data_IF_526235869919
#
_entry.id   IF_526235869919
#
_cell.length_a   1.000
_cell.length_b   1.000
_cell.length_c   1.000
_cell.angle_alpha   90.00
_cell.angle_beta   90.00
_cell.angle_gamma   90.00
#
_symmetry.space_group_name_H-M   'P 1'
#
loop_
_entity.id
_entity.type
_entity.pdbx_description
1 polymer ?
#
# COMPACT_ATOMS: atom_id res chain seq x y z
N UNK A 1 -7.73 -1.59 15.91
CA UNK A 1 -8.55 -0.93 15.31
C UNK A 1 -7.63 -0.90 13.84
N UNK A 2 -7.25 -2.13 13.09
CA UNK A 2 -7.02 -2.07 11.60
C UNK A 2 -8.36 -3.04 10.50
N UNK A 3 -9.11 -3.43 11.54
CA UNK A 3 -9.88 -4.51 10.85
C UNK A 3 -10.85 -4.29 9.96
N UNK A 4 -11.05 -2.75 9.60
CA UNK A 4 -12.21 -2.53 8.99
C UNK A 4 -11.70 -2.30 7.39
N UNK A 5 -10.69 -1.44 7.10
CA UNK A 5 -10.37 -1.04 6.15
C UNK A 5 -10.15 -3.03 5.04
N UNK A 6 -9.67 -3.79 5.49
CA UNK A 6 -9.64 -5.32 4.44
C UNK A 6 -11.04 -5.66 4.22
N UNK A 7 -12.04 -5.20 4.70
CA UNK A 7 -13.30 -5.65 4.20
C UNK A 7 -14.24 -4.73 3.45
N UNK A 8 -13.58 -3.31 2.80
CA UNK A 8 -13.77 -2.83 2.31
C UNK A 8 -13.38 -2.83 1.10
N UNK A 9 -11.74 -3.18 0.93
CA UNK A 9 -11.07 -3.18 -0.32
C UNK A 9 -11.48 -4.73 -1.19
N UNK A 10 -11.97 -5.69 -0.08
CA UNK A 10 -12.11 -6.90 -0.04
C UNK A 10 -13.81 -7.03 -0.81
N UNK A 11 -14.73 -6.21 -0.89
CA UNK A 11 -15.31 -5.96 -0.64
C UNK A 11 -15.86 -5.16 -2.31
N UNK A 12 -14.82 -3.89 -2.46
CA UNK A 12 -15.30 -3.52 -3.87
C UNK A 12 -14.61 -4.90 -4.95
N UNK A 13 -13.10 -5.39 -4.39
CA UNK A 13 -13.00 -6.31 -5.55
C UNK A 13 -13.92 -7.75 -5.90
N UNK A 14 -14.54 -7.92 -5.25
CA UNK A 14 -16.19 -8.96 -5.16
C UNK A 14 -17.05 -8.47 -6.13
N UNK A 15 -17.26 -6.67 -6.18
CA UNK A 15 -18.10 -6.35 -6.63
C UNK A 15 -17.68 -6.20 -8.23
N UNK A 16 -16.43 -5.44 -8.48
CA UNK A 16 -16.15 -5.63 -9.60
C UNK A 16 -16.34 -6.63 -10.43
N UNK A 17 -15.43 -7.74 -9.57
CA UNK A 17 -15.53 -9.45 -10.19
C UNK A 17 -16.78 -9.63 -10.74
N UNK A 18 -17.69 -9.11 -9.50
CA UNK A 18 -19.28 -9.46 -10.26
C UNK A 18 -19.45 -8.64 -11.29
N UNK A 19 -19.39 -7.61 -11.40
CA UNK A 19 -19.53 -6.56 -12.81
C UNK A 19 -19.04 -7.25 -14.14
N UNK A 20 -17.90 -7.84 -13.72
CA UNK A 20 -17.43 -8.00 -15.06
C UNK A 20 -17.96 -9.87 -15.28
N UNK A 21 -18.55 -10.45 -14.59
CA UNK A 21 -19.18 -11.69 -14.82
C UNK A 21 -20.51 -11.98 -14.81
N UNK A 22 -21.26 -10.77 -14.62
CA UNK A 22 -22.47 -10.59 -14.93
C UNK A 22 -22.45 -9.67 -15.67
N UNK A 23 -21.94 -10.09 -17.07
CA UNK A 23 -22.08 -9.28 -18.38
C UNK A 23 -23.74 -10.22 -18.61
N UNK A 24 -24.51 -8.74 -17.77
CA UNK A 24 -25.91 -9.02 -18.38
C UNK A 24 -25.71 -9.43 -19.98
N UNK A 25 -26.94 -10.15 -19.98
CA UNK A 25 -27.84 -10.38 -22.00
C UNK A 25 -27.32 -8.86 -22.01
N UNK A 26 -26.77 -8.59 -23.22
CA UNK A 26 -26.26 -7.71 -23.99
C UNK A 26 -27.53 -7.60 -24.49
N UNK A 27 -28.24 -6.62 -23.86
CA UNK A 27 -29.41 -5.59 -24.82
C UNK A 27 -28.62 -5.47 -25.97
N UNK A 28 -29.16 -6.24 -27.15
CA UNK A 28 -28.62 -6.17 -28.71
C UNK A 28 -28.50 -4.44 -28.74
N UNK A 29 -27.21 -3.37 -28.03
CA UNK A 29 -26.78 -2.51 -28.65
C UNK A 29 -26.97 -2.25 -30.33
N UNK A 30 -27.51 -2.01 -30.61
CA UNK A 30 -27.43 -1.79 -31.93
C UNK A 30 -26.04 -0.77 -32.55
N UNK A 31 -25.43 -2.08 -33.08
CA UNK A 31 -23.70 -1.81 -33.12
C UNK A 31 -23.56 -0.49 -33.94
N UNK A 32 -24.30 0.70 -33.39
CA UNK A 32 -24.09 1.29 -34.79
C UNK A 32 -22.26 2.30 -34.59
N UNK A 33 -21.57 1.82 -35.77
CA UNK A 33 -20.74 1.76 -36.19
C UNK A 33 -19.86 3.03 -35.40
N UNK A 34 -19.30 3.13 -34.14
CA UNK A 34 -19.12 4.93 -33.58
C UNK A 34 -17.74 5.10 -34.52
N UNK A 35 -17.45 5.84 -35.22
CA UNK A 35 -16.38 5.99 -35.46
C UNK A 35 -15.19 6.50 -34.54
N UNK A 36 -13.81 6.42 -34.91
CA UNK A 36 -12.95 5.80 -33.83
C UNK A 36 -12.42 6.92 -33.24
N UNK A 37 -12.86 8.10 -33.55
CA UNK A 37 -12.67 9.49 -32.65
C UNK A 37 -13.50 9.27 -31.93
N UNK A 38 -15.00 9.12 -31.73
CA UNK A 38 -16.05 8.69 -30.90
C UNK A 38 -15.57 8.00 -29.81
N UNK A 39 -15.00 6.66 -30.35
CA UNK A 39 -14.64 5.53 -29.44
C UNK A 39 -13.71 5.42 -28.59
N UNK A 40 -12.92 7.05 -29.02
CA UNK A 40 -11.35 7.07 -28.15
C UNK A 40 -11.96 8.12 -26.82
N UNK A 41 -12.97 8.54 -27.54
CA UNK A 41 -13.35 10.11 -26.51
C UNK A 41 -14.71 9.62 -25.75
N UNK A 42 -15.08 8.40 -25.95
CA UNK A 42 -15.86 7.27 -24.99
C UNK A 42 -14.91 6.79 -23.87
N UNK A 43 -14.13 6.15 -24.20
CA UNK A 43 -12.92 5.65 -23.24
C UNK A 43 -12.38 6.69 -22.56
N UNK A 44 -12.13 7.62 -23.39
CA UNK A 44 -11.37 8.68 -22.22
C UNK A 44 -11.75 8.75 -21.25
N UNK A 45 -13.31 9.41 -21.71
CA UNK A 45 -14.62 9.96 -20.32
C UNK A 45 -14.98 8.65 -19.82
N UNK A 46 -14.46 7.69 -19.85
CA UNK A 46 -14.70 6.34 -18.63
C UNK A 46 -14.10 6.13 -17.82
N UNK A 47 -12.28 6.11 -18.42
CA UNK A 47 -11.06 6.02 -17.65
C UNK A 47 -11.19 7.24 -16.57
N UNK A 48 -11.57 8.88 -17.17
CA UNK A 48 -11.42 9.56 -16.31
C UNK A 48 -12.61 9.61 -15.06
N UNK A 49 -13.94 9.15 -15.29
CA UNK A 49 -14.94 9.06 -14.47
C UNK A 49 -14.72 8.01 -13.53
N UNK A 50 -13.89 7.09 -13.77
CA UNK A 50 -13.70 5.92 -13.27
C UNK A 50 -12.47 6.27 -11.96
N UNK A 51 -12.07 6.92 -12.16
CA UNK A 51 -10.40 6.80 -10.93
C UNK A 51 -9.81 5.96 -11.37
N UNK A 52 -9.94 4.67 -12.01
CA UNK A 52 -9.17 3.49 -12.33
C UNK A 52 -8.04 3.44 -12.90
N UNK A 53 -7.43 3.01 -12.24
CA UNK A 53 -5.93 3.12 -13.32
C UNK A 53 -6.44 2.10 -14.95
N UNK A 54 -5.48 2.52 -16.06
CA UNK A 54 -6.34 1.99 -17.24
C UNK A 54 -6.01 0.48 -17.25
N UNK A 55 -5.36 -0.39 -16.26
CA UNK A 55 -5.32 -1.76 -15.96
C UNK A 55 -6.04 -2.27 -15.43
N UNK A 56 -6.69 -1.56 -14.69
CA UNK A 56 -7.94 -2.06 -13.48
C UNK A 56 -7.58 -3.04 -12.10
N UNK A 57 -6.12 -2.98 -11.90
CA UNK A 57 -5.52 -3.40 -10.90
C UNK A 57 -4.92 -2.65 -10.27
N UNK A 58 -5.13 -2.46 -8.91
CA UNK A 58 -4.29 -1.33 -7.95
C UNK A 58 -2.73 -1.90 -8.44
N UNK A 59 -2.29 -0.32 -8.18
CA UNK A 59 -0.31 -0.68 -7.89
C UNK A 59 -0.18 -1.73 -7.37
N UNK A 60 1.28 -2.50 -7.79
CA UNK A 60 1.66 -3.61 -6.65
C UNK A 60 2.20 -2.94 -5.34
N UNK A 61 2.61 -1.63 -5.13
CA UNK A 61 2.63 -1.18 -4.30
C UNK A 61 1.61 -0.97 -3.08
N UNK A 62 0.25 -0.86 -3.49
CA UNK A 62 -0.55 -0.39 -2.39
C UNK A 62 -0.98 -2.15 -1.98
N UNK A 63 -1.02 -2.95 -2.42
CA UNK A 63 -1.71 -4.31 -2.30
C UNK A 63 -0.80 -5.06 -1.27
N UNK A 64 0.72 -4.98 -1.49
CA UNK A 64 2.18 -5.12 -0.60
C UNK A 64 2.59 -4.05 0.09
N UNK A 65 2.20 -3.52 0.88
CA UNK A 65 2.60 -2.38 1.64
C UNK A 65 4.41 -3.11 2.24
N UNK A 66 5.37 -2.20 1.78
CA UNK A 66 6.66 -3.10 2.88
C UNK A 66 6.34 -2.73 4.13
N UNK A 67 6.78 -3.78 4.37
CA UNK A 67 6.77 -3.78 6.44
C UNK A 67 8.39 -2.91 6.46
N UNK A 68 8.98 -2.92 5.69
CA UNK A 68 10.37 -2.47 6.08
C UNK A 68 10.48 -1.51 6.60
N UNK A 69 9.81 -0.25 6.43
CA UNK A 69 9.97 0.73 7.09
C UNK A 69 9.73 0.89 8.68
N UNK A 70 8.82 0.17 8.97
CA UNK A 70 8.78 -0.22 10.74
C UNK A 70 10.26 -0.70 10.89
N UNK A 71 10.78 -1.46 10.83
CA UNK A 71 11.75 -2.24 11.21
C UNK A 71 13.28 -0.97 11.41
N UNK A 72 13.72 -0.64 10.25
CA UNK A 72 14.43 0.61 10.45
C UNK A 72 14.23 1.28 11.69
N UNK A 73 13.44 1.73 12.21
CA UNK A 73 13.30 3.09 13.22
C UNK A 73 13.48 2.15 14.80
N UNK A 74 13.20 0.81 14.68
CA UNK A 74 13.18 0.21 16.05
C UNK A 74 14.78 -0.18 16.33
N UNK A 75 15.26 -0.96 14.93
CA UNK A 75 16.66 -1.15 15.18
C UNK A 75 17.68 0.51 15.80
N UNK A 76 17.44 1.59 14.61
CA UNK A 76 18.37 2.41 15.86
C UNK A 76 18.09 2.78 17.16
N UNK A 77 17.20 2.83 17.64
CA UNK A 77 16.31 3.10 18.53
C UNK A 77 17.33 1.79 19.66
N UNK A 78 17.51 0.61 19.47
CA UNK A 78 18.06 -0.35 20.25
C UNK A 78 19.78 -0.05 19.89
N UNK A 79 20.11 0.24 18.95
CA UNK A 79 21.40 0.40 19.12
C UNK A 79 21.87 1.85 19.67
N UNK A 80 21.35 2.90 19.36
CA UNK A 80 21.47 3.90 20.83
C UNK A 80 21.31 3.33 22.51
N UNK A 81 20.41 2.49 22.66
CA UNK A 81 20.26 2.15 23.85
C UNK A 81 21.64 1.11 24.21
N UNK A 82 22.20 0.18 23.12
CA UNK A 82 22.85 -0.84 23.88
C UNK A 82 24.22 0.22 23.41
N UNK A 83 24.90 1.16 22.97
CA UNK A 83 25.66 2.51 22.91
C UNK A 83 25.77 2.29 23.90
N UNK A 84 24.87 3.42 24.88
CA UNK A 84 24.46 4.42 25.81
C UNK A 84 25.03 3.10 27.15
N UNK A 85 24.37 2.50 26.92
CA UNK A 85 24.36 1.25 28.22
C UNK A 85 26.33 0.63 28.26
N UNK A 86 26.52 0.48 27.17
CA UNK A 86 28.35 0.17 27.02
C UNK A 86 29.18 1.45 27.67
N UNK A 87 28.73 2.81 27.29
CA UNK A 87 29.44 3.99 27.83
C UNK A 87 29.22 3.91 29.33
N UNK A 88 28.19 3.68 29.52
CA UNK A 88 27.71 3.92 30.82
C UNK A 88 28.21 3.22 31.96
N UNK A 89 28.35 1.92 31.75
CA UNK A 89 29.21 0.39 32.25
C UNK A 89 30.60 1.07 32.28
N UNK A 90 31.20 1.13 31.05
CA UNK A 90 32.59 1.81 31.37
C UNK A 90 32.80 3.06 32.26
N UNK A 91 32.03 3.99 31.79
CA UNK A 91 32.58 5.03 32.65
C UNK A 91 32.16 5.17 34.63
N UNK A 92 31.20 4.44 34.89
CA UNK A 92 31.24 3.50 35.97
C UNK A 92 32.48 2.49 36.51
N UNK A 93 32.60 1.82 36.09
CA UNK A 93 33.76 1.06 36.09
C UNK A 93 35.30 1.66 36.12
N UNK A 94 35.88 2.68 35.22
CA UNK A 94 36.38 3.11 35.19
C UNK A 94 37.03 4.28 36.45
N UNK A 95 35.80 4.87 36.79
CA UNK A 95 35.60 6.04 38.05
C UNK A 95 35.78 5.27 39.32
N UNK A 96 35.20 4.27 39.56
CA UNK A 96 35.17 2.91 40.27
C UNK A 96 36.76 2.57 40.49
N UNK A 97 37.68 2.43 39.92
CA UNK A 97 38.70 2.00 39.35
C UNK A 97 39.99 2.97 40.15
N UNK A 98 39.83 4.14 39.43
CA UNK A 98 40.48 5.52 39.59
C UNK A 98 40.37 5.96 41.60
N UNK A 99 39.07 5.64 41.95
CA UNK A 99 38.75 6.13 43.21
C UNK A 99 39.75 5.29 44.03
N UNK A 100 40.26 3.85 43.35
CA UNK A 100 41.20 2.97 44.36
C UNK A 100 42.66 3.01 44.53
N UNK A 101 43.03 3.75 43.45
CA UNK A 101 44.45 4.36 43.48
C UNK A 101 44.59 5.63 44.35
#
# INVERSE_FOLDING_TARGET
MIDEEGSSVWASYREAKRIALEEPDSPSVEEVPLTIEELELAIAMTAAASGIPETGMPPRASVHPSRRIKWSRWFYRALVVLFTALVATLLWWGNKLVQQN
#
